data_IF_085752945477
#
_entry.id   IF_085752945477
#
_cell.length_a   1.000
_cell.length_b   1.000
_cell.length_c   1.000
_cell.angle_alpha   90.00
_cell.angle_beta   90.00
_cell.angle_gamma   90.00
#
_symmetry.space_group_name_H-M   'P 1'
#
loop_
_entity.id
_entity.type
_entity.pdbx_description
1 polymer ?
#
# COMPACT_ATOMS: atom_id res chain seq x y z
N UNK A 1 -6.03 14.06 -5.38
CA UNK A 1 -7.32 13.16 -5.61
C UNK A 1 -7.84 12.63 -5.04
N UNK A 2 -9.31 12.33 -4.35
CA UNK A 2 -9.60 11.55 -3.67
C UNK A 2 -10.29 10.01 -4.37
N UNK A 3 -9.84 8.82 -3.79
CA UNK A 3 -10.16 7.36 -3.98
C UNK A 3 -10.62 6.67 -2.90
N UNK A 4 -11.03 5.58 -3.24
CA UNK A 4 -11.43 4.70 -2.32
C UNK A 4 -9.98 3.60 -2.92
N UNK A 5 -9.17 2.75 -2.01
CA UNK A 5 -8.25 2.19 -1.83
C UNK A 5 -8.33 1.14 -1.75
N UNK A 6 -8.61 -0.17 -2.31
CA UNK A 6 -9.08 -1.73 -1.59
C UNK A 6 -7.81 -2.77 -2.16
N UNK A 7 -7.14 -2.76 -0.86
CA UNK A 7 -5.73 -3.48 -1.14
C UNK A 7 -5.66 -4.86 -0.29
N UNK A 8 -5.11 -5.73 -0.71
CA UNK A 8 -4.66 -7.02 0.06
C UNK A 8 -3.36 -7.27 0.44
N UNK A 9 -2.39 -7.72 1.39
CA UNK A 9 -1.34 -7.72 1.62
C UNK A 9 -0.67 -8.94 2.12
N UNK A 10 0.56 -9.47 1.55
CA UNK A 10 0.86 -11.03 2.23
C UNK A 10 2.16 -10.94 2.11
N UNK A 11 2.84 -11.77 3.23
CA UNK A 11 4.11 -11.80 2.95
C UNK A 11 4.99 -12.47 2.36
N UNK A 12 6.31 -12.64 1.55
CA UNK A 12 6.94 -13.12 0.66
C UNK A 12 7.91 -13.76 1.44
N UNK A 13 7.97 -15.24 0.88
CA UNK A 13 9.37 -15.95 1.04
C UNK A 13 10.18 -15.86 0.13
N UNK A 14 10.41 -15.84 -1.03
CA UNK A 14 10.99 -15.63 -2.29
C UNK A 14 10.50 -14.75 -3.11
N UNK A 15 10.94 -13.46 -2.94
CA UNK A 15 10.86 -12.58 -3.72
C UNK A 15 10.85 -12.53 -5.49
N UNK A 16 11.92 -13.28 -5.11
CA UNK A 16 13.04 -13.42 -6.71
C UNK A 16 12.01 -14.51 -7.72
N UNK A 17 11.54 -15.60 -6.79
CA UNK A 17 10.43 -16.91 -7.54
C UNK A 17 9.15 -15.97 -7.77
N UNK A 18 8.81 -15.31 -6.82
CA UNK A 18 7.60 -14.73 -6.69
C UNK A 18 7.20 -13.57 -8.18
N UNK A 19 9.01 -12.76 -8.31
CA UNK A 19 8.46 -11.55 -9.13
C UNK A 19 8.63 -12.40 -10.83
N UNK A 20 9.16 -13.54 -10.89
CA UNK A 20 9.50 -13.87 -12.28
C UNK A 20 8.37 -14.58 -12.59
N UNK A 21 7.36 -15.07 -11.82
CA UNK A 21 6.00 -15.09 -12.32
C UNK A 21 5.56 -14.14 -13.38
N UNK A 22 5.23 -13.06 -13.00
CA UNK A 22 4.55 -11.43 -13.42
C UNK A 22 4.24 -11.06 -14.42
N UNK A 23 5.58 -11.24 -15.53
CA UNK A 23 5.26 -11.54 -16.85
C UNK A 23 4.26 -12.58 -17.66
N UNK A 24 4.66 -13.77 -17.24
CA UNK A 24 3.47 -14.98 -18.19
C UNK A 24 2.21 -14.49 -17.46
N UNK A 25 1.89 -13.52 -16.39
CA UNK A 25 0.55 -13.05 -15.92
C UNK A 25 -0.05 -11.84 -16.33
N UNK A 26 0.56 -11.59 -17.42
CA UNK A 26 0.44 -10.51 -17.87
C UNK A 26 0.57 -8.95 -17.11
N UNK A 27 1.55 -8.81 -16.11
CA UNK A 27 1.48 -7.83 -15.56
C UNK A 27 3.05 -7.30 -16.74
N UNK A 28 3.29 -5.67 -16.18
CA UNK A 28 3.93 -5.01 -16.52
C UNK A 28 4.70 -4.11 -15.33
N UNK A 29 6.13 -3.73 -15.78
CA UNK A 29 6.83 -3.46 -15.04
C UNK A 29 6.08 -1.88 -15.10
N UNK A 30 6.26 -1.69 -13.82
CA UNK A 30 5.43 0.45 -14.22
C UNK A 30 6.91 1.23 -13.42
N UNK A 31 7.34 0.69 -11.94
CA UNK A 31 8.80 1.43 -11.69
C UNK A 31 9.16 0.39 -10.76
N UNK A 32 10.86 0.22 -11.31
CA UNK A 32 11.88 -0.48 -11.04
C UNK A 32 11.71 -0.46 -9.36
N UNK A 33 12.57 -1.25 -8.60
CA UNK A 33 12.81 -0.73 -7.23
C UNK A 33 13.81 0.16 -6.93
N UNK A 34 13.00 1.02 -6.26
CA UNK A 34 12.95 2.21 -5.97
C UNK A 34 12.67 2.11 -4.59
N UNK A 35 13.43 3.24 -3.31
CA UNK A 35 13.68 3.54 -2.47
C UNK A 35 12.27 4.49 -1.82
N UNK A 36 11.51 4.05 -0.51
CA UNK A 36 10.75 5.13 -0.26
C UNK A 36 10.32 5.16 1.20
N UNK A 37 10.50 6.57 1.45
CA UNK A 37 10.56 7.12 2.70
C UNK A 37 9.50 7.78 3.23
N UNK A 38 8.75 7.35 4.06
CA UNK A 38 7.36 7.84 4.89
C UNK A 38 7.53 8.36 6.03
N UNK A 39 6.98 9.40 6.40
CA UNK A 39 6.97 9.87 8.05
C UNK A 39 5.21 10.11 8.07
N UNK A 40 4.67 9.86 9.12
CA UNK A 40 3.29 9.80 9.74
C UNK A 40 3.73 10.77 11.26
N UNK A 41 2.68 11.43 10.82
CA UNK A 41 2.02 12.99 11.53
C UNK A 41 0.69 12.69 12.16
N UNK A 42 0.89 12.97 13.52
CA UNK A 42 0.23 12.98 14.35
C UNK A 42 -0.07 14.17 15.40
N UNK A 43 -0.90 14.60 16.05
CA UNK A 43 -1.31 15.33 17.73
C UNK A 43 -0.36 14.56 18.44
N UNK A 44 -0.26 15.47 19.55
CA UNK A 44 0.72 14.78 20.70
C UNK A 44 -0.54 14.05 21.60
N UNK A 45 -1.89 14.04 21.18
CA UNK A 45 -2.73 13.20 22.07
C UNK A 45 -2.72 12.25 20.78
N UNK A 46 -2.67 11.90 19.86
CA UNK A 46 -2.76 10.56 18.97
C UNK A 46 -4.16 10.95 18.35
N UNK A 47 -4.90 12.00 18.03
CA UNK A 47 -6.14 11.80 17.59
C UNK A 47 -6.56 11.34 16.00
N UNK A 48 -5.12 11.40 15.30
CA UNK A 48 -5.42 10.55 13.96
C UNK A 48 -5.42 9.19 14.29
N UNK A 49 -4.66 8.79 14.93
CA UNK A 49 -4.50 7.50 15.13
C UNK A 49 -5.64 6.60 15.77
N UNK A 50 -6.08 7.36 16.94
CA UNK A 50 -7.58 7.27 17.75
C UNK A 50 -9.04 7.01 16.36
N UNK A 51 -8.88 8.01 15.81
CA UNK A 51 -9.97 7.98 14.53
C UNK A 51 -9.80 6.70 13.40
N UNK A 52 -8.75 6.41 13.61
CA UNK A 52 -7.79 5.28 12.73
C UNK A 52 -7.68 5.69 11.40
N UNK A 53 -6.89 7.87 10.97
CA UNK A 53 -6.96 8.01 10.22
C UNK A 53 -5.13 8.00 9.80
N UNK A 54 -4.69 8.35 8.96
CA UNK A 54 -2.93 9.00 8.79
C UNK A 54 -3.22 9.98 7.77
N UNK A 55 -2.14 10.75 8.36
CA UNK A 55 -1.76 11.54 7.55
C UNK A 55 0.05 11.55 7.64
N UNK A 56 0.46 11.80 6.57
CA UNK A 56 1.59 10.79 5.68
C UNK A 56 2.26 11.82 4.64
N UNK A 57 3.57 12.39 4.86
CA UNK A 57 4.44 12.57 3.61
C UNK A 57 5.55 11.37 3.52
N UNK A 58 5.48 11.40 1.95
CA UNK A 58 6.56 10.49 1.64
C UNK A 58 7.29 11.17 0.61
N UNK A 59 8.32 10.24 0.76
CA UNK A 59 9.34 10.41 -0.46
C UNK A 59 9.69 9.31 -1.30
N UNK A 60 9.09 9.29 -2.96
CA UNK A 60 9.46 8.18 -3.63
C UNK A 60 9.77 8.38 -4.81
N UNK A 61 10.53 7.75 -5.73
CA UNK A 61 11.78 8.24 -6.96
C UNK A 61 11.82 9.59 -7.14
N UNK A 62 11.81 10.61 -5.80
CA UNK A 62 12.59 11.58 -5.80
C UNK A 62 11.01 12.93 -6.44
N UNK A 63 10.16 12.28 -5.58
CA UNK A 63 8.93 12.68 -5.64
C UNK A 63 8.00 13.08 -4.33
N UNK A 64 8.01 14.23 -3.90
CA UNK A 64 7.04 14.48 -3.03
C UNK A 64 5.72 14.54 -2.73
N UNK A 65 4.89 13.20 -1.79
CA UNK A 65 3.59 13.41 -1.43
C UNK A 65 3.08 13.74 -0.46
N UNK A 66 2.02 13.73 0.00
CA UNK A 66 1.44 14.20 1.22
C UNK A 66 -0.44 13.59 0.89
N UNK A 67 -0.22 12.47 1.80
CA UNK A 67 -1.28 11.55 1.79
C UNK A 67 -2.55 11.66 3.06
N UNK A 68 -3.50 11.81 3.12
CA UNK A 68 -4.44 11.97 4.32
C UNK A 68 -5.19 10.36 4.19
N UNK A 69 -5.04 9.16 4.66
CA UNK A 69 -5.84 8.24 4.58
C UNK A 69 -7.31 7.90 5.99
N UNK A 70 -8.53 8.04 5.74
CA UNK A 70 -9.54 7.42 6.52
C UNK A 70 -10.42 6.26 6.63
N UNK A 71 -10.73 5.98 7.67
CA UNK A 71 -11.94 4.61 7.26
C UNK A 71 -12.78 4.96 6.35
N UNK A 72 -13.30 4.08 5.46
CA UNK A 72 -14.54 4.57 4.64
C UNK A 72 -15.51 4.26 5.55
N UNK A 73 -16.22 5.02 5.59
CA UNK A 73 -17.92 5.21 6.30
C UNK A 73 -18.26 3.74 5.75
N UNK A 74 -19.67 3.72 6.60
CA UNK A 74 -20.69 2.42 5.85
C UNK A 74 -20.90 2.86 4.80
N UNK A 75 -21.51 4.41 4.96
CA UNK A 75 -22.42 4.43 3.38
C UNK A 75 -21.10 4.74 2.55
N UNK A 76 -20.83 5.26 2.16
CA UNK A 76 -19.45 5.10 1.60
C UNK A 76 -19.08 3.39 0.69
N UNK A 77 -18.89 2.17 1.54
CA UNK A 77 -18.69 1.06 1.49
C UNK A 77 -20.42 0.86 0.55
N UNK A 78 -21.36 1.36 0.50
CA UNK A 78 -22.43 0.37 -0.01
C UNK A 78 -22.75 0.96 -1.53
N UNK A 79 -22.63 1.92 -1.92
CA UNK A 79 -22.74 2.68 -3.11
C UNK A 79 -21.54 1.61 -4.29
N UNK A 80 -20.29 1.05 -3.69
CA UNK A 80 -19.65 0.73 -5.00
C UNK A 80 -19.22 -0.84 -4.52
N UNK A 81 -19.57 -1.36 -2.84
CA UNK A 81 -19.29 -2.69 -3.06
C UNK A 81 -20.25 -3.53 -2.19
N UNK A 82 -20.93 -4.29 -3.17
CA UNK A 82 -21.51 -5.73 -3.09
C UNK A 82 -20.77 -6.70 -2.79
N UNK A 83 -20.14 -6.51 -1.56
CA UNK A 83 -19.14 -7.66 -0.69
C UNK A 83 -19.55 -7.99 1.28
N UNK A 84 -19.25 -9.11 1.42
CA UNK A 84 -18.79 -9.44 2.90
C UNK A 84 -16.99 -8.70 3.25
N UNK A 85 -17.20 -8.32 4.13
CA UNK A 85 -16.51 -7.09 3.96
C UNK A 85 -15.25 -7.77 5.23
N UNK A 86 -14.63 -8.48 6.23
CA UNK A 86 -13.85 -8.13 6.47
C UNK A 86 -12.45 -8.50 6.10
N UNK A 87 -12.34 -8.93 4.64
CA UNK A 87 -10.73 -9.55 3.90
C UNK A 87 -10.49 -8.25 3.30
N UNK A 88 -10.27 -7.64 2.85
CA UNK A 88 -9.95 -6.32 2.31
C UNK A 88 -9.91 -4.99 3.17
N UNK A 89 -8.32 -4.63 3.24
CA UNK A 89 -8.62 -3.11 3.80
C UNK A 89 -9.16 -2.12 2.87
N UNK A 90 -10.27 -1.32 3.29
CA UNK A 90 -10.74 -0.18 2.52
C UNK A 90 -10.49 0.92 3.02
N UNK A 91 -9.87 2.00 2.27
CA UNK A 91 -9.94 3.24 2.60
C UNK A 91 -9.96 4.09 1.87
N UNK A 92 -10.62 6.03 2.25
CA UNK A 92 -10.84 6.84 1.42
C UNK A 92 -9.22 7.22 1.54
N UNK A 93 -8.66 7.84 0.44
CA UNK A 93 -7.37 8.37 0.17
C UNK A 93 -7.72 9.67 0.17
N UNK A 94 -6.93 10.95 0.34
CA UNK A 94 -6.68 12.61 -0.47
C UNK A 94 -5.50 12.23 -0.50
N UNK A 95 -4.51 12.54 -1.51
CA UNK A 95 -3.82 12.45 -1.80
C UNK A 95 -2.88 13.79 -3.06
N UNK A 96 -1.66 14.05 -3.00
CA UNK A 96 -1.45 14.99 -3.52
C UNK A 96 -0.05 15.70 -3.81
N UNK A 97 0.92 15.85 -4.91
CA UNK A 97 1.94 16.14 -5.09
C UNK A 97 2.89 17.38 -4.23
N UNK A 98 3.81 17.74 -3.76
CA UNK A 98 4.26 18.82 -3.04
C UNK A 98 5.96 19.19 -3.47
N UNK A 99 5.90 20.46 -3.76
CA UNK A 99 7.36 20.47 -4.06
C UNK A 99 8.22 20.17 -3.21
N UNK A 100 8.10 20.61 -2.05
CA UNK A 100 8.96 20.50 -0.57
C UNK A 100 8.34 19.95 0.79
N UNK A 101 8.89 18.36 0.96
CA UNK A 101 7.83 17.71 1.77
C UNK A 101 8.51 17.99 3.11
N UNK A 102 9.88 18.11 3.42
CA UNK A 102 10.32 19.03 4.38
C UNK A 102 9.87 20.10 4.55
N UNK A 103 10.09 21.02 3.87
CA UNK A 103 8.83 22.28 4.22
C UNK A 103 7.66 22.19 4.69
N UNK A 104 6.94 20.95 4.44
CA UNK A 104 5.76 20.77 4.60
C UNK A 104 5.77 19.50 5.93
N UNK A 105 6.05 19.36 6.21
CA UNK A 105 6.93 18.39 7.70
C UNK A 105 7.20 19.78 8.66
N UNK A 106 7.97 20.74 8.59
CA UNK A 106 7.57 22.10 9.35
C UNK A 106 6.26 22.47 9.17
N UNK A 107 6.02 22.96 8.58
CA UNK A 107 4.34 23.37 8.39
C UNK A 107 3.51 22.60 9.22
N UNK A 108 3.18 21.51 9.11
CA UNK A 108 2.35 20.51 9.75
C UNK A 108 2.67 20.47 11.52
N UNK A 109 3.94 20.78 12.12
CA UNK A 109 4.51 20.77 13.19
C UNK A 109 4.32 21.94 14.02
N UNK A 110 4.64 23.16 12.94
CA UNK A 110 3.98 24.76 13.51
C UNK A 110 1.92 24.72 13.66
N UNK A 111 1.28 23.79 13.02
CA UNK A 111 0.35 23.65 12.89
C UNK A 111 0.32 22.35 14.44
N UNK A 112 0.70 22.28 15.24
CA UNK A 112 0.91 21.17 15.87
C UNK A 112 1.12 19.77 16.09
N UNK A 113 0.94 19.22 14.88
CA UNK A 113 1.38 17.94 14.30
C UNK A 113 2.65 17.49 14.44
N UNK A 114 3.20 16.22 15.39
CA UNK A 114 4.66 15.71 15.22
C UNK A 114 4.64 14.61 14.22
N UNK A 115 6.00 14.54 13.60
CA UNK A 115 6.51 13.06 13.05
C UNK A 115 6.46 12.22 14.55
N UNK A 116 5.76 10.66 14.21
CA UNK A 116 5.22 9.74 15.40
C UNK A 116 5.50 8.43 14.40
N UNK A 117 5.99 8.79 13.07
CA UNK A 117 6.45 7.05 13.21
C UNK A 117 6.91 7.31 11.84
N UNK A 118 8.50 6.81 11.29
CA UNK A 118 9.14 7.13 10.73
C UNK A 118 9.32 5.20 9.64
N UNK A 119 8.68 5.13 8.51
CA UNK A 119 8.96 3.88 8.03
C UNK A 119 9.48 3.57 6.85
N UNK A 120 10.51 2.95 5.96
CA UNK A 120 11.31 2.85 4.82
C UNK A 120 11.18 1.66 4.09
N UNK A 121 11.30 1.44 3.15
CA UNK A 121 10.95 0.09 2.34
C UNK A 121 11.80 0.06 0.48
N UNK A 122 12.13 -0.51 0.18
CA UNK A 122 12.47 -0.55 -1.46
C UNK A 122 11.02 -0.84 -1.97
N UNK A 123 10.54 -0.38 -2.80
CA UNK A 123 9.38 -0.75 -3.35
C UNK A 123 9.96 -0.79 -5.00
N UNK A 124 8.90 -1.78 -5.84
CA UNK A 124 8.65 -2.54 -7.16
C UNK A 124 7.24 -2.24 -7.04
N UNK A 125 6.97 -1.52 -8.57
CA UNK A 125 5.72 -1.44 -8.88
C UNK A 125 5.24 -2.28 -10.19
N UNK A 126 4.02 -2.92 -10.31
CA UNK A 126 3.63 -3.70 -11.23
C UNK A 126 2.36 -3.27 -11.83
N UNK A 127 1.84 -3.16 -12.80
CA UNK A 127 0.29 -3.32 -13.42
C UNK A 127 -0.11 -3.80 -14.34
N UNK A 128 -1.41 -4.53 -14.16
CA UNK A 128 -2.41 -5.07 -15.45
C UNK A 128 -3.39 -4.12 -15.83
N UNK A 129 -3.84 -4.10 -16.47
CA UNK A 129 -4.78 -3.67 -17.46
C UNK A 129 -6.07 -4.30 -17.22
N UNK A 130 -6.88 -4.10 -16.31
CA UNK A 130 -7.80 -4.79 -16.19
C UNK A 130 -9.17 -4.05 -17.05
N UNK A 131 -9.48 -5.05 -17.76
CA UNK A 131 -11.03 -5.26 -18.49
C UNK A 131 -10.50 -6.07 -19.70
N UNK A 132 -11.86 -6.60 -20.43
CA UNK A 132 -11.93 -7.76 -21.53
C UNK A 132 -11.83 -6.99 -22.98
N UNK A 133 -10.77 -7.25 -24.09
CA UNK A 133 -10.55 -6.61 -24.81
C UNK A 133 -11.41 -6.82 -25.59
N UNK A 134 -12.61 -7.90 -25.36
CA UNK A 134 -13.67 -8.25 -26.00
C UNK A 134 -15.30 -7.43 -25.85
N UNK A 135 -14.95 -6.04 -26.07
CA UNK A 135 -15.64 -5.33 -26.98
C UNK A 135 -16.18 -5.23 -28.01
N UNK A 136 -17.00 -5.23 -28.83
CA UNK A 136 -16.77 -5.35 -30.50
C UNK A 136 -16.46 -3.61 -30.82
N UNK A 137 -15.61 -3.87 -31.79
CA UNK A 137 -15.16 -2.69 -32.60
C UNK A 137 -15.78 -1.60 -33.19
N UNK A 138 -16.94 -1.31 -32.34
CA UNK A 138 -17.90 0.11 -32.83
C UNK A 138 -16.82 1.06 -33.21
N UNK A 139 -16.63 1.20 -34.40
CA UNK A 139 -16.58 2.45 -35.20
C UNK A 139 -17.26 3.61 -35.13
N UNK A 140 -17.61 4.48 -34.20
CA UNK A 140 -18.40 4.99 -34.51
C UNK A 140 -17.95 6.51 -34.12
N UNK A 141 -17.94 7.76 -34.50
CA UNK A 141 -17.24 9.11 -34.26
C UNK A 141 -18.13 9.63 -33.17
N UNK A 142 -17.38 9.18 -32.26
CA UNK A 142 -17.65 10.36 -31.07
C UNK A 142 -16.35 10.25 -29.91
N UNK A 143 -15.63 11.51 -30.07
CA UNK A 143 -14.58 11.94 -29.75
C UNK A 143 -14.72 12.05 -28.43
N UNK A 144 -14.70 11.13 -27.48
CA UNK A 144 -15.05 11.16 -26.03
C UNK A 144 -13.74 10.26 -26.19
N UNK A 145 -13.07 10.53 -24.99
CA UNK A 145 -11.44 9.67 -24.76
C UNK A 145 -11.88 8.55 -24.05
N UNK A 146 -11.84 7.57 -24.42
CA UNK A 146 -12.56 6.11 -23.03
C UNK A 146 -11.89 6.57 -21.51
N UNK A 147 -12.65 6.82 -20.73
CA UNK A 147 -12.06 7.11 -19.28
C UNK A 147 -10.45 6.12 -18.96
N UNK A 148 -10.21 6.23 -18.90
CA UNK A 148 -8.66 5.32 -18.24
C UNK A 148 -9.11 4.30 -17.50
N UNK A 149 -8.79 3.38 -18.28
CA UNK A 149 -9.49 1.86 -18.10
C UNK A 149 -8.54 1.90 -16.38
N UNK A 150 -9.29 1.21 -15.37
CA UNK A 150 -8.85 1.22 -14.10
C UNK A 150 -7.89 0.15 -14.14
N UNK A 151 -6.84 0.59 -13.57
CA UNK A 151 -5.29 -0.30 -13.61
C UNK A 151 -5.41 -1.04 -12.12
N UNK A 152 -4.99 -2.34 -12.15
CA UNK A 152 -4.71 -2.92 -10.63
C UNK A 152 -3.33 -3.07 -10.38
N UNK A 153 -2.94 -2.90 -9.37
CA UNK A 153 -1.71 -2.79 -8.97
C UNK A 153 -0.92 -3.90 -8.15
N UNK A 154 0.06 -5.07 -8.42
CA UNK A 154 0.83 -5.29 -7.72
C UNK A 154 1.99 -4.71 -7.03
N UNK A 155 2.26 -4.51 -5.88
CA UNK A 155 3.87 -4.08 -5.47
C UNK A 155 4.24 -5.08 -4.63
N UNK A 156 5.60 -4.70 -4.32
CA UNK A 156 6.56 -5.63 -3.82
C UNK A 156 7.42 -4.88 -2.92
N UNK A 157 7.30 -4.93 -2.07
CA UNK A 157 7.85 -3.92 -0.24
C UNK A 157 8.70 -4.88 0.13
N UNK A 158 10.04 -4.29 -0.12
CA UNK A 158 11.42 -5.21 0.93
C UNK A 158 11.08 -4.08 2.25
N UNK A 159 11.31 -4.41 3.04
CA UNK A 159 11.06 -3.72 4.28
C UNK A 159 12.15 -4.40 5.35
N UNK A 160 13.02 -4.01 6.24
CA UNK A 160 13.64 -4.29 7.08
C UNK A 160 12.94 -5.39 8.17
N UNK A 161 11.82 -5.57 7.71
CA UNK A 161 10.91 -6.70 9.15
C UNK A 161 10.56 -7.97 7.77
N UNK A 162 11.08 -7.90 6.99
CA UNK A 162 10.64 -8.71 5.72
C UNK A 162 10.01 -8.42 4.39
N UNK A 163 9.66 -8.99 3.71
CA UNK A 163 9.37 -8.63 1.82
C UNK A 163 7.51 -9.26 2.27
N UNK A 164 7.20 -8.04 1.58
CA UNK A 164 5.13 -7.83 1.30
C UNK A 164 5.06 -7.93 -0.05
N UNK A 165 3.73 -8.20 -0.52
CA UNK A 165 3.42 -7.95 -1.62
C UNK A 165 2.03 -7.17 -1.65
N UNK A 166 1.64 -6.39 -2.06
CA UNK A 166 0.31 -5.47 -1.88
C UNK A 166 -0.74 -5.72 -3.27
N UNK A 167 -1.61 -6.35 -2.88
CA UNK A 167 -2.72 -6.22 -4.68
C UNK A 167 -3.57 -5.48 -4.32
N UNK A 168 -4.08 -4.28 -4.97
CA UNK A 168 -4.52 -3.32 -5.18
C UNK A 168 -5.43 -3.28 -6.27
N UNK A 169 -6.85 -3.35 -6.15
CA UNK A 169 -7.46 -3.69 -7.32
C UNK A 169 -8.97 -3.61 -6.88
N UNK A 170 -9.72 -4.02 -7.72
CA UNK A 170 -11.55 -5.10 -7.29
C UNK A 170 -11.11 -6.15 -6.89
N UNK A 171 -12.09 -6.64 -5.51
CA UNK A 171 -11.92 -7.55 -4.97
C UNK A 171 -12.22 -8.98 -6.16
N UNK A 172 -12.86 -9.05 -6.98
CA UNK A 172 -12.43 -10.63 -7.95
C UNK A 172 -11.27 -10.30 -8.39
N UNK A 173 -10.83 -9.30 -8.78
CA UNK A 173 -9.11 -9.50 -9.67
C UNK A 173 -8.41 -9.29 -8.41
N UNK A 174 -8.46 -9.16 -7.00
CA UNK A 174 -6.94 -9.58 -6.23
C UNK A 174 -7.39 -11.15 -6.20
N UNK A 175 -8.77 -11.52 -6.00
CA UNK A 175 -9.09 -13.35 -5.83
C UNK A 175 -8.27 -13.89 -6.69
N UNK A 176 -8.86 -13.11 -7.90
CA UNK A 176 -8.55 -14.31 -9.29
C UNK A 176 -6.78 -14.54 -9.12
N UNK A 177 -6.25 -13.53 -8.81
CA UNK A 177 -4.41 -12.58 -8.65
C UNK A 177 -3.81 -13.72 -7.37
N UNK A 178 -4.59 -13.94 -6.24
CA UNK A 178 -3.94 -15.04 -5.46
C UNK A 178 -3.86 -15.91 -6.26
N UNK A 179 -4.93 -16.81 -6.73
CA UNK A 179 -5.19 -18.10 -7.09
C UNK A 179 -4.04 -18.56 -7.91
N UNK A 180 -4.46 -17.37 -9.22
CA UNK A 180 -3.11 -17.32 -10.21
C UNK A 180 -1.48 -17.59 -9.46
N UNK A 181 -1.08 -17.11 -8.46
CA UNK A 181 0.43 -16.98 -8.20
C UNK A 181 0.27 -18.35 -6.65
N UNK A 182 -0.70 -18.65 -6.99
CA UNK A 182 -0.68 -19.53 -5.73
C UNK A 182 -0.79 -19.60 -4.11
N UNK A 183 -1.07 -18.11 -4.06
CA UNK A 183 -1.14 -17.49 -2.66
C UNK A 183 -2.61 -18.18 -1.72
N UNK A 184 -2.51 -18.90 -0.49
CA UNK A 184 -3.18 -19.44 0.48
C UNK A 184 -3.98 -17.60 1.06
N UNK A 185 -4.99 -18.00 0.52
CA UNK A 185 -5.74 -16.30 1.19
C UNK A 185 -5.79 -15.87 2.43
N UNK A 186 -5.42 -16.93 2.95
CA UNK A 186 -5.42 -17.39 5.16
C UNK A 186 -4.36 -16.54 5.43
N UNK A 187 -3.17 -16.48 4.47
CA UNK A 187 -2.04 -15.98 4.71
C UNK A 187 -1.92 -14.56 4.58
N UNK A 188 -2.67 -13.99 4.15
CA UNK A 188 -3.45 -12.94 3.64
C UNK A 188 -3.51 -11.86 4.91
N UNK A 189 -3.13 -10.67 5.14
CA UNK A 189 -2.95 -10.03 6.26
C UNK A 189 -3.51 -7.95 5.41
N UNK A 190 -4.03 -7.84 6.58
CA UNK A 190 -4.74 -6.17 6.02
C UNK A 190 -3.68 -5.10 7.77
N UNK A 191 -3.00 -5.74 8.11
CA UNK A 191 -2.31 -4.92 8.79
C UNK A 191 -1.48 -4.01 8.43
N UNK A 192 -1.31 -2.51 8.65
CA UNK A 192 -0.37 -1.49 8.19
C UNK A 192 1.23 -1.88 8.95
N UNK A 193 2.19 -1.34 8.21
CA UNK A 193 3.21 -1.33 8.49
C UNK A 193 3.61 -1.09 9.68
N UNK A 194 3.33 -0.27 10.15
CA UNK A 194 3.19 0.45 11.38
C UNK A 194 2.64 -0.41 12.48
N UNK A 195 1.92 -1.31 12.08
CA UNK A 195 1.19 -2.30 13.37
C UNK A 195 2.44 -3.79 13.36
N UNK A 196 2.53 -3.83 11.79
CA UNK A 196 3.49 -5.05 11.82
C UNK A 196 4.73 -4.72 12.75
N UNK A 197 5.42 -3.26 11.97
CA UNK A 197 6.64 -3.43 13.44
C UNK A 197 6.21 -3.24 14.63
N UNK A 198 5.22 -3.30 15.21
CA UNK A 198 4.49 -3.03 16.73
C UNK A 198 4.76 -4.68 16.82
N UNK A 199 4.11 -5.32 16.36
CA UNK A 199 4.13 -6.74 16.42
C UNK A 199 5.72 -7.69 16.81
N UNK A 200 6.24 -7.32 15.39
CA UNK A 200 7.83 -7.22 15.15
C UNK A 200 8.65 -7.28 16.50
N UNK A 201 8.29 -5.70 16.54
CA UNK A 201 8.92 -5.17 17.94
C UNK A 201 9.04 -6.03 19.36
N UNK A 202 7.56 -6.28 19.30
CA UNK A 202 7.10 -7.10 20.68
C UNK A 202 7.79 -8.27 20.86
N UNK A 203 7.88 -9.31 19.58
CA UNK A 203 8.54 -10.61 19.20
C UNK A 203 10.05 -10.43 19.66
N UNK A 204 10.91 -9.33 19.17
CA UNK A 204 12.26 -9.43 18.83
C UNK A 204 12.71 -8.62 20.53
N UNK A 205 11.93 -8.31 21.01
CA UNK A 205 12.67 -7.16 21.96
C UNK A 205 13.29 -5.76 21.81
N UNK A 206 13.16 -5.76 20.31
CA UNK A 206 13.94 -4.51 19.59
C UNK A 206 13.83 -2.91 20.17
N UNK A 207 15.04 -2.21 20.14
CA UNK A 207 14.78 -0.86 20.96
C UNK A 207 14.58 0.14 19.77
N UNK A 208 14.60 -0.47 18.59
CA UNK A 208 13.63 0.43 17.33
C UNK A 208 12.59 1.38 17.55
N UNK A 209 12.65 2.53 17.18
CA UNK A 209 11.54 3.41 17.13
C UNK A 209 10.81 3.49 16.27
N UNK A 210 11.77 2.93 14.66
CA UNK A 210 11.23 3.72 13.61
C UNK A 210 11.39 1.99 12.85
N UNK A 211 10.79 1.82 11.41
CA UNK A 211 10.71 0.94 10.89
C UNK A 211 11.52 1.08 9.97
N UNK A 212 13.10 1.55 9.83
CA UNK A 212 13.96 2.29 9.16
C UNK A 212 15.32 1.30 8.65
N UNK A 213 16.28 1.23 8.13
CA UNK A 213 17.00 0.45 7.39
C UNK A 213 18.35 0.78 8.54
N UNK A 214 18.20 1.81 9.00
CA UNK A 214 19.06 2.42 9.67
C UNK A 214 19.22 2.04 11.56
N UNK A 215 17.89 1.80 11.56
CA UNK A 215 17.09 1.14 12.92
C UNK A 215 17.21 -0.37 13.66
N UNK A 216 17.39 -1.19 12.23
CA UNK A 216 16.91 -2.55 12.06
C UNK A 216 18.13 -3.03 11.16
N UNK A 217 19.36 -3.93 12.25
CA UNK A 217 20.03 -4.65 11.11
C UNK A 217 19.79 -5.33 10.25
N UNK A 218 20.32 -5.61 9.04
CA UNK A 218 20.52 -6.78 8.01
C UNK A 218 20.54 -8.18 8.44
N UNK A 219 19.63 -9.05 8.47
CA UNK A 219 19.52 -10.04 9.05
C UNK A 219 18.73 -10.10 10.41
N UNK A 220 18.02 -9.23 10.68
CA UNK A 220 17.10 -9.45 11.82
C UNK A 220 16.39 -10.35 11.85
N UNK A 221 15.79 -10.74 12.67
CA UNK A 221 14.57 -11.91 12.17
C UNK A 221 13.76 -11.44 11.68
N UNK A 222 13.03 -12.04 10.42
CA UNK A 222 12.12 -11.22 9.85
C UNK A 222 10.51 -12.07 10.09
N UNK A 223 9.84 -11.62 9.96
CA UNK A 223 8.70 -11.81 10.05
C UNK A 223 8.21 -13.09 8.77
N UNK A 224 8.57 -14.36 9.37
CA UNK A 224 7.72 -15.17 8.73
C UNK A 224 6.21 -15.60 8.87
N UNK A 225 5.43 -16.31 7.76
CA UNK A 225 4.01 -16.21 8.17
C UNK A 225 3.62 -17.10 8.97
N UNK A 226 3.39 -16.68 10.02
CA UNK A 226 3.32 -17.80 11.29
C UNK A 226 2.09 -16.69 12.32
N UNK A 227 0.86 -16.25 11.35
CA UNK A 227 -0.10 -16.03 11.75
C UNK A 227 -1.29 -17.39 12.54
N UNK A 228 -1.02 -17.77 13.58
CA UNK A 228 -1.77 -18.52 13.78
C UNK A 228 -2.85 -17.79 15.10
#
# INVERSE_FOLDING_TARGET
>A
MKSAEIELKFPIADLNGLQAQFPALGFQLDTPRTFEQNTLYDTPGRTLRASKQILRVRSYGGIWTVTHKRPAGTAAVAEEIVAPAPRYKIRIETETTVEDGPALGEIFEQLGYAPVFRYEKFRTEWSQVTGSIDGPLFTDLALELPAPRPRSHLVLDETPIGDFAELEGPPAWIDATLAKLGIDPATCITESYGRLFLAWKKRTSSAAENLAFDEIPTGAEVLQASFS
#
